data_IF_082143038162
#
_entry.id   IF_082143038162
#
_cell.length_a   1.000
_cell.length_b   1.000
_cell.length_c   1.000
_cell.angle_alpha   90.00
_cell.angle_beta   90.00
_cell.angle_gamma   90.00
#
_symmetry.space_group_name_H-M   'P 1'
#
loop_
_entity.id
_entity.type
_entity.pdbx_description
1 polymer ?
#
# COMPACT_ATOMS: atom_id res chain seq x y z
N UNK A 1 8.66 -6.07 35.66
CA UNK A 1 9.73 -5.59 34.99
C UNK A 1 9.52 -5.78 33.06
N UNK A 2 9.97 -4.76 32.56
CA UNK A 2 9.68 -4.67 31.36
C UNK A 2 10.22 -5.82 30.33
N UNK A 3 11.92 -5.91 30.46
CA UNK A 3 12.50 -6.97 30.19
C UNK A 3 13.15 -7.63 31.07
N UNK A 4 13.14 -9.07 30.79
CA UNK A 4 13.84 -10.61 31.18
C UNK A 4 14.88 -10.28 31.42
N UNK A 5 15.94 -10.16 30.56
CA UNK A 5 16.79 -10.20 30.14
C UNK A 5 17.57 -9.01 30.88
N UNK A 6 17.06 -7.73 31.13
CA UNK A 6 18.12 -6.64 31.99
C UNK A 6 17.68 -6.85 33.18
N UNK A 7 16.48 -7.65 33.33
CA UNK A 7 16.03 -8.68 35.26
C UNK A 7 17.19 -9.17 35.95
N UNK A 8 17.55 -9.87 34.50
CA UNK A 8 18.55 -11.21 35.18
C UNK A 8 20.16 -10.33 35.18
N UNK A 9 20.09 -9.43 34.39
CA UNK A 9 21.64 -8.90 34.43
C UNK A 9 21.99 -8.24 35.51
N UNK A 10 20.76 -7.76 35.83
CA UNK A 10 20.98 -6.49 37.40
C UNK A 10 21.20 -7.68 38.52
N UNK A 11 20.31 -8.97 38.28
CA UNK A 11 20.65 -10.06 39.12
C UNK A 11 22.44 -10.20 39.84
N UNK A 12 22.75 -9.88 38.53
CA UNK A 12 24.15 -10.87 38.67
C UNK A 12 25.13 -10.55 39.67
N UNK A 13 25.80 -10.81 40.47
CA UNK A 13 27.25 -10.57 41.02
C UNK A 13 27.65 -9.48 40.52
N UNK A 14 27.37 -7.92 41.22
CA UNK A 14 28.55 -7.21 40.60
C UNK A 14 29.41 -7.21 41.24
N UNK A 15 30.61 -6.96 40.91
CA UNK A 15 32.27 -6.89 41.20
C UNK A 15 32.52 -6.31 41.89
N UNK A 16 33.01 -6.86 43.42
CA UNK A 16 33.27 -5.86 44.31
C UNK A 16 33.98 -4.92 44.42
N UNK A 17 33.70 -3.49 44.51
CA UNK A 17 34.68 -2.46 44.33
C UNK A 17 35.75 -2.71 45.29
N UNK A 18 36.65 -3.23 45.58
CA UNK A 18 37.96 -3.62 46.45
C UNK A 18 39.17 -2.24 45.81
N UNK A 19 38.84 -1.34 46.20
CA UNK A 19 40.06 -0.37 46.64
C UNK A 19 41.29 -0.73 45.99
N UNK A 20 42.11 -1.79 45.48
CA UNK A 20 43.23 -2.10 44.63
C UNK A 20 43.46 -2.41 43.62
N UNK A 21 42.04 -2.72 42.60
CA UNK A 21 42.06 -3.19 41.22
C UNK A 21 41.61 -2.23 40.54
N UNK A 22 42.54 -1.54 39.72
CA UNK A 22 42.30 -0.86 38.50
C UNK A 22 42.06 -1.36 37.03
N UNK A 23 40.83 -1.05 37.41
CA UNK A 23 39.49 -2.16 36.60
C UNK A 23 39.19 -0.40 35.92
N UNK A 24 39.77 -0.29 34.81
CA UNK A 24 39.16 0.70 34.10
C UNK A 24 37.97 0.66 33.78
N UNK A 25 37.32 0.12 34.08
CA UNK A 25 35.35 -0.11 33.81
C UNK A 25 34.87 1.36 34.35
N UNK A 26 34.46 2.10 33.17
CA UNK A 26 33.77 3.06 33.59
C UNK A 26 32.54 3.19 34.89
N UNK A 27 32.39 4.01 35.42
CA UNK A 27 31.77 4.08 36.34
C UNK A 27 30.91 5.43 36.50
N UNK A 28 29.36 5.78 36.30
CA UNK A 28 28.44 6.78 36.43
C UNK A 28 27.89 6.79 37.69
N UNK A 29 28.63 8.10 38.65
CA UNK A 29 27.72 7.45 40.14
C UNK A 29 28.13 6.48 40.75
N UNK A 30 28.95 5.81 40.49
CA UNK A 30 29.44 4.60 41.75
C UNK A 30 28.43 3.17 40.93
N UNK A 31 27.78 4.08 39.99
CA UNK A 31 27.41 2.75 39.57
C UNK A 31 27.86 1.68 37.76
N UNK A 32 28.25 0.98 37.72
CA UNK A 32 28.88 0.33 36.32
C UNK A 32 28.00 0.50 35.25
N UNK A 33 28.85 1.16 34.40
CA UNK A 33 28.06 1.62 32.60
C UNK A 33 28.52 0.36 32.04
N UNK A 34 27.25 0.16 31.27
CA UNK A 34 27.36 -1.42 30.41
C UNK A 34 27.17 -0.34 29.11
N UNK A 35 28.14 -0.85 27.84
CA UNK A 35 27.89 -0.30 26.57
C UNK A 35 27.21 -1.08 26.00
N UNK A 36 25.92 -0.74 25.33
CA UNK A 36 24.79 -1.14 24.36
C UNK A 36 25.25 -1.01 22.68
N UNK A 37 24.63 -2.13 22.01
CA UNK A 37 25.12 -1.55 20.41
C UNK A 37 24.10 -0.65 19.82
N UNK A 38 22.71 -0.90 20.53
CA UNK A 38 21.35 -0.12 20.03
C UNK A 38 22.21 1.81 20.11
N UNK A 39 22.22 2.41 19.38
CA UNK A 39 22.26 4.17 19.50
C UNK A 39 20.83 4.59 20.24
N UNK A 40 21.31 5.64 20.69
CA UNK A 40 20.77 6.66 21.36
C UNK A 40 19.09 6.81 21.30
N UNK A 41 18.73 6.82 20.06
CA UNK A 41 17.83 6.91 19.46
C UNK A 41 16.89 5.75 19.62
N UNK A 42 17.24 4.81 19.52
CA UNK A 42 16.69 3.45 19.23
C UNK A 42 16.62 3.12 21.17
N UNK A 43 16.99 3.48 22.20
CA UNK A 43 17.26 3.35 23.31
C UNK A 43 16.55 4.24 23.88
N UNK A 44 16.17 5.68 23.16
CA UNK A 44 15.23 6.67 23.72
C UNK A 44 13.94 6.21 23.43
N UNK A 45 13.27 5.42 22.04
CA UNK A 45 12.02 5.03 21.65
C UNK A 45 12.14 3.77 23.17
N UNK A 46 13.17 2.61 23.02
CA UNK A 46 12.59 1.77 23.90
C UNK A 46 12.05 2.22 25.28
N UNK A 47 13.21 2.93 26.12
CA UNK A 47 12.64 3.59 27.16
C UNK A 47 11.70 4.10 27.36
N UNK A 48 11.41 5.11 26.43
CA UNK A 48 9.80 6.27 26.42
C UNK A 48 8.62 4.73 26.85
N UNK A 49 8.77 3.83 26.37
CA UNK A 49 7.79 2.77 26.23
C UNK A 49 7.98 1.61 27.74
N UNK A 50 8.87 1.81 27.99
CA UNK A 50 8.77 1.51 29.43
C UNK A 50 8.13 2.40 31.01
N UNK A 51 8.48 3.96 30.44
CA UNK A 51 7.85 4.79 31.30
C UNK A 51 6.46 4.82 30.72
N UNK A 52 5.46 5.60 31.54
CA UNK A 52 4.33 5.89 31.44
C UNK A 52 4.45 7.25 31.16
N UNK A 53 3.69 7.52 30.43
CA UNK A 53 3.65 8.88 29.19
C UNK A 53 3.40 9.97 30.47
N UNK A 54 2.53 9.90 31.50
CA UNK A 54 2.72 11.05 32.20
C UNK A 54 4.27 11.35 33.42
N UNK A 55 5.13 10.46 33.17
CA UNK A 55 6.48 10.35 33.24
C UNK A 55 7.51 11.52 32.41
N UNK A 56 7.33 11.05 31.05
CA UNK A 56 8.23 11.23 30.13
C UNK A 56 7.75 12.60 29.30
N UNK A 57 6.32 13.00 29.50
CA UNK A 57 5.55 14.01 28.46
C UNK A 57 5.88 13.58 26.94
N UNK A 58 6.38 12.55 27.02
CA UNK A 58 7.02 11.95 25.59
C UNK A 58 5.70 10.77 24.69
N UNK A 59 5.34 11.00 24.15
CA UNK A 59 4.79 10.28 22.86
C UNK A 59 5.52 9.38 22.49
N UNK A 60 5.44 7.98 22.15
CA UNK A 60 6.36 7.18 21.48
C UNK A 60 6.14 7.36 19.98
N UNK A 61 6.83 8.21 19.19
CA UNK A 61 6.72 8.49 17.71
C UNK A 61 7.87 7.85 17.12
N UNK A 62 8.10 7.34 15.77
CA UNK A 62 8.84 6.80 15.01
C UNK A 62 8.34 7.62 13.67
N UNK A 63 9.71 8.24 13.32
CA UNK A 63 9.38 8.72 11.78
C UNK A 63 9.87 8.33 10.51
N UNK A 64 10.33 7.32 10.59
CA UNK A 64 10.83 6.13 9.45
C UNK A 64 10.82 4.82 9.93
N UNK A 65 10.63 3.98 8.76
CA UNK A 65 10.76 2.74 9.03
C UNK A 65 11.78 1.85 8.91
N UNK A 66 12.82 2.42 8.99
CA UNK A 66 14.45 2.13 9.88
C UNK A 66 14.55 2.24 11.37
N UNK A 67 13.80 3.34 11.88
CA UNK A 67 14.17 3.69 13.38
C UNK A 67 13.27 2.78 14.18
N UNK A 68 11.63 2.21 12.71
CA UNK A 68 11.25 1.05 13.46
C UNK A 68 11.32 -0.37 13.63
N UNK A 69 12.85 -0.75 12.90
CA UNK A 69 13.05 -1.68 12.52
C UNK A 69 13.83 -2.00 13.51
N UNK A 70 14.79 -1.05 14.35
CA UNK A 70 15.81 -0.97 15.14
C UNK A 70 15.25 -0.94 16.30
N UNK A 71 13.99 -0.53 16.53
CA UNK A 71 13.41 -0.77 18.23
C UNK A 71 12.50 -2.50 18.12
N UNK A 72 12.12 -2.90 16.96
CA UNK A 72 11.76 -3.79 16.97
C UNK A 72 13.43 -5.01 17.23
N UNK A 73 14.16 -4.97 16.26
CA UNK A 73 15.59 -5.69 16.87
C UNK A 73 15.88 -5.78 17.98
N UNK A 74 15.91 -4.42 18.83
CA UNK A 74 16.36 -4.50 19.91
C UNK A 74 14.86 -4.85 21.04
N UNK A 75 14.16 -4.79 20.67
CA UNK A 75 12.84 -5.34 21.81
C UNK A 75 12.91 -7.17 21.37
N UNK A 76 13.22 -7.39 20.45
CA UNK A 76 13.27 -8.95 20.12
C UNK A 76 14.47 -9.52 20.97
N UNK A 77 15.69 -8.32 20.69
CA UNK A 77 17.36 -9.05 22.05
C UNK A 77 16.94 -8.92 23.12
N UNK A 78 15.98 -7.72 23.55
CA UNK A 78 15.74 -7.75 25.34
C UNK A 78 14.44 -8.55 25.68
N UNK A 79 14.22 -9.05 24.92
CA UNK A 79 12.80 -9.90 25.42
C UNK A 79 11.66 -8.94 25.73
N UNK A 80 11.43 -7.78 24.83
CA UNK A 80 11.00 -6.46 25.61
C UNK A 80 8.86 -6.83 24.96
N UNK A 81 8.30 -7.66 25.06
CA UNK A 81 6.99 -7.99 24.14
C UNK A 81 6.42 -6.74 23.94
N UNK A 82 6.28 -6.03 25.28
CA UNK A 82 5.15 -5.06 25.30
C UNK A 82 5.98 -3.58 24.29
N UNK A 83 6.84 -3.62 24.15
CA UNK A 83 7.98 -2.85 22.98
C UNK A 83 7.26 -3.62 21.79
N UNK A 84 7.48 -4.44 21.43
CA UNK A 84 7.26 -4.99 20.67
C UNK A 84 5.93 -4.94 19.85
N UNK A 85 5.33 -5.34 20.77
CA UNK A 85 3.46 -5.25 20.41
C UNK A 85 3.54 -3.84 19.62
N UNK A 86 3.48 -2.82 20.62
CA UNK A 86 3.61 -1.35 20.08
C UNK A 86 3.94 -0.97 18.70
N UNK A 87 5.17 -1.28 18.40
CA UNK A 87 6.42 -1.53 17.36
C UNK A 87 5.42 -2.02 16.43
N UNK A 88 4.99 -2.76 16.14
CA UNK A 88 4.27 -3.97 15.34
C UNK A 88 3.10 -3.29 14.75
N UNK A 89 2.18 -2.48 15.99
CA UNK A 89 1.04 -1.41 15.92
C UNK A 89 1.56 -1.03 14.96
N UNK A 90 2.68 0.08 15.15
CA UNK A 90 3.12 1.25 14.40
C UNK A 90 3.22 0.61 12.82
N UNK A 91 3.80 -0.36 12.18
CA UNK A 91 3.72 -0.74 11.02
C UNK A 91 2.95 -0.99 10.08
N UNK A 92 1.70 -0.77 11.03
CA UNK A 92 0.30 -0.69 10.29
C UNK A 92 -0.15 0.64 9.66
N UNK A 93 0.66 1.37 10.33
CA UNK A 93 0.42 3.19 10.15
C UNK A 93 0.81 3.78 8.78
N UNK A 94 -0.86 4.36 8.28
CA UNK A 94 -0.33 4.60 6.68
C UNK A 94 0.86 5.57 6.63
N UNK A 95 1.56 6.38 7.21
CA UNK A 95 2.50 7.37 7.12
C UNK A 95 3.61 6.45 7.00
N UNK A 96 3.76 5.08 7.50
CA UNK A 96 5.27 4.00 7.70
C UNK A 96 4.66 3.43 5.96
N UNK A 97 3.91 2.96 6.26
CA UNK A 97 3.21 1.95 5.15
C UNK A 97 3.13 2.81 3.84
N UNK A 98 3.54 3.95 3.24
CA UNK A 98 3.83 4.58 2.64
C UNK A 98 5.14 5.14 1.77
N UNK A 99 5.73 5.25 2.90
CA UNK A 99 7.40 5.67 2.79
C UNK A 99 8.19 3.94 2.07
N UNK A 100 8.37 3.02 2.42
CA UNK A 100 8.81 2.05 2.02
C UNK A 100 7.70 0.60 2.13
N UNK A 101 7.22 0.71 1.52
CA UNK A 101 5.92 -0.92 1.79
C UNK A 101 6.46 -1.93 1.57
N UNK A 102 7.60 -2.30 0.69
CA UNK A 102 8.22 -3.37 0.70
C UNK A 102 8.90 -3.96 1.63
N UNK A 103 9.73 -2.77 2.23
CA UNK A 103 10.15 -3.21 3.63
C UNK A 103 8.94 -3.12 5.06
N UNK A 104 8.20 -2.50 4.92
CA UNK A 104 7.38 -3.27 6.09
C UNK A 104 6.93 -4.44 5.70
N UNK A 105 6.66 -4.90 4.29
CA UNK A 105 6.13 -6.03 4.19
C UNK A 105 6.97 -7.34 5.07
N UNK A 106 8.64 -7.11 4.64
CA UNK A 106 9.82 -7.95 5.12
C UNK A 106 9.67 -8.01 6.56
N UNK A 107 9.55 -6.98 7.22
CA UNK A 107 9.34 -6.70 8.25
C UNK A 107 8.32 -7.38 8.84
N UNK A 108 7.18 -7.35 8.70
CA UNK A 108 5.76 -7.92 8.74
C UNK A 108 5.76 -9.49 8.94
N UNK A 109 6.22 -9.94 8.01
CA UNK A 109 6.87 -10.65 7.72
C UNK A 109 7.95 -11.70 8.19
N UNK A 110 8.97 -11.01 9.08
CA UNK A 110 9.99 -11.47 9.70
C UNK A 110 9.57 -11.83 11.10
N UNK A 111 8.41 -10.74 11.33
CA UNK A 111 7.86 -11.03 12.97
C UNK A 111 6.67 -11.40 13.21
N UNK A 112 6.29 -11.61 12.07
CA UNK A 112 4.90 -12.57 10.97
C UNK A 112 3.12 -11.81 12.10
N UNK A 113 3.33 -10.22 11.86
CA UNK A 113 2.41 -9.69 11.63
C UNK A 113 1.77 -9.71 10.55
N UNK A 114 0.85 -10.51 10.36
CA UNK A 114 -0.03 -11.06 9.06
C UNK A 114 -0.50 -9.61 8.53
N UNK A 115 -1.31 -8.57 9.96
CA UNK A 115 -2.05 -7.40 9.40
C UNK A 115 -0.95 -6.68 8.92
N UNK A 116 -0.13 -6.05 9.72
CA UNK A 116 0.90 -5.24 8.81
C UNK A 116 1.15 -5.79 7.32
N UNK A 117 1.68 -7.22 6.68
CA UNK A 117 1.96 -7.64 5.95
C UNK A 117 0.69 -7.97 4.85
N UNK A 118 -0.44 -7.60 5.03
CA UNK A 118 -1.60 -7.75 3.90
C UNK A 118 -1.62 -6.12 3.94
N UNK A 119 -1.59 -5.00 4.57
CA UNK A 119 -1.74 -3.50 4.35
C UNK A 119 -0.48 -3.42 3.54
N UNK A 120 0.88 -3.65 4.22
CA UNK A 120 1.68 -3.52 3.45
C UNK A 120 1.77 -4.04 1.90
N UNK A 121 1.47 -5.16 1.61
CA UNK A 121 1.24 -5.71 -0.04
C UNK A 121 -0.09 -4.74 -0.51
N UNK A 122 -1.01 -4.35 0.09
CA UNK A 122 -1.60 -3.75 -0.76
C UNK A 122 -0.91 -2.00 -1.39
N UNK A 123 -0.22 -1.66 -0.05
CA UNK A 123 0.41 0.15 -0.42
C UNK A 123 1.64 -0.70 -1.87
N UNK A 124 2.26 -1.87 -1.68
CA UNK A 124 2.83 -1.88 -2.80
C UNK A 124 2.47 -1.61 -4.17
N UNK A 125 1.07 -2.13 -4.39
CA UNK A 125 0.42 -2.26 -5.49
C UNK A 125 0.57 0.07 -6.24
N UNK A 126 0.54 0.75 -5.35
CA UNK A 126 0.80 1.91 -5.98
C UNK A 126 2.67 2.15 -6.26
N UNK A 127 3.54 1.00 -6.60
CA UNK A 127 4.59 1.30 -7.02
C UNK A 127 5.06 0.83 -8.35
N UNK A 128 5.53 1.26 -9.39
CA UNK A 128 6.03 0.55 -10.78
C UNK A 128 6.07 -0.43 -10.57
N UNK A 129 7.53 -0.82 -9.69
CA UNK A 129 8.04 -2.02 -9.29
C UNK A 129 8.66 -2.22 -8.48
N UNK A 130 8.31 -3.51 -7.38
CA UNK A 130 8.99 -4.18 -6.22
C UNK A 130 10.48 -4.04 -6.16
N UNK A 131 11.20 -3.94 -7.02
CA UNK A 131 12.63 -4.47 -7.55
C UNK A 131 13.01 -2.97 -7.67
N UNK A 132 12.64 -1.70 -7.14
CA UNK A 132 13.42 -0.77 -7.43
C UNK A 132 14.76 -0.37 -7.05
N UNK A 133 14.68 -0.80 -5.81
CA UNK A 133 16.30 -0.73 -5.03
C UNK A 133 16.38 -2.18 -3.63
N UNK A 134 17.62 -2.19 -3.22
CA UNK A 134 17.58 -3.14 -2.91
C UNK A 134 17.19 -3.47 -1.43
N UNK A 135 16.19 -4.50 -0.77
CA UNK A 135 16.04 -4.14 0.74
C UNK A 135 16.32 -5.15 1.40
N UNK A 136 17.35 -5.45 2.19
CA UNK A 136 18.20 -6.01 2.68
C UNK A 136 16.95 -6.86 3.76
N UNK A 137 16.28 -6.57 4.35
CA UNK A 137 15.38 -7.12 4.94
C UNK A 137 14.46 -8.33 4.28
N UNK A 138 14.41 -8.08 3.10
CA UNK A 138 13.91 -9.28 2.24
C UNK A 138 15.11 -10.67 2.09
N UNK A 139 16.20 -10.59 2.53
CA UNK A 139 16.96 -11.67 2.73
C UNK A 139 16.76 -12.53 4.14
N UNK A 140 15.83 -11.96 4.51
CA UNK A 140 15.51 -12.37 6.32
C UNK A 140 14.11 -13.17 6.43
N UNK A 141 13.21 -12.80 5.34
CA UNK A 141 12.10 -13.28 5.23
C UNK A 141 12.31 -14.90 4.15
N UNK A 142 11.29 -16.22 4.35
CA UNK A 142 11.83 -17.15 3.40
C UNK A 142 10.90 -17.04 2.15
N UNK A 143 11.47 -16.98 1.34
CA UNK A 143 11.16 -17.46 -0.20
C UNK A 143 9.52 -17.36 -0.72
N UNK A 144 8.74 -18.40 -0.22
CA UNK A 144 7.58 -18.41 -0.21
C UNK A 144 6.81 -17.31 0.36
N UNK A 145 7.41 -16.47 1.11
CA UNK A 145 6.96 -15.07 1.74
C UNK A 145 6.90 -14.05 0.26
N UNK A 146 7.89 -13.90 -0.04
CA UNK A 146 8.07 -13.18 -1.16
C UNK A 146 7.12 -13.23 -2.76
N UNK A 147 7.27 -14.53 -2.55
CA UNK A 147 6.95 -15.44 -4.21
C UNK A 147 5.14 -15.11 -3.61
N UNK A 148 4.29 -15.18 -2.59
CA UNK A 148 3.02 -14.40 -2.43
C UNK A 148 3.30 -13.20 -2.60
N UNK A 149 3.97 -12.30 -2.05
CA UNK A 149 3.90 -11.01 -3.13
C UNK A 149 4.08 -10.81 -3.90
N UNK A 150 4.36 -11.47 -4.82
CA UNK A 150 4.09 -11.11 -6.45
C UNK A 150 3.25 -11.93 -6.82
N UNK A 151 2.96 -13.11 -6.63
CA UNK A 151 1.70 -13.57 -6.94
C UNK A 151 0.21 -12.56 -6.83
N UNK A 152 0.10 -11.80 -5.60
CA UNK A 152 -0.74 -11.33 -5.39
C UNK A 152 -0.47 -10.25 -6.16
N UNK A 153 0.30 -8.97 -6.19
CA UNK A 153 0.58 -8.01 -7.72
C UNK A 153 0.11 -8.20 -8.60
N UNK A 154 0.73 -10.01 -9.41
CA UNK A 154 -0.02 -10.43 -10.60
C UNK A 154 -1.43 -10.23 -10.57
N UNK A 155 -2.00 -11.41 -9.63
CA UNK A 155 -3.56 -11.42 -9.35
C UNK A 155 -4.22 -9.83 -9.71
N UNK A 156 -3.41 -8.98 -9.08
CA UNK A 156 -4.15 -7.66 -8.81
C UNK A 156 -4.12 -6.47 -10.16
N UNK A 157 -2.79 -7.19 -10.86
CA UNK A 157 -2.81 -6.60 -12.66
C UNK A 157 -3.57 -7.04 -12.91
N UNK A 158 -3.84 -8.44 -13.38
CA UNK A 158 -4.92 -9.13 -13.79
C UNK A 158 -6.36 -8.73 -13.87
N UNK A 159 -6.82 -8.59 -12.51
CA UNK A 159 -8.09 -8.02 -12.12
C UNK A 159 -8.10 -6.54 -12.35
N UNK A 160 -7.01 -5.41 -12.56
CA UNK A 160 -7.11 -4.52 -12.66
C UNK A 160 -7.78 -3.79 -14.15
N UNK A 161 -6.38 -4.48 -14.76
CA UNK A 161 -6.65 -4.84 -16.35
C UNK A 161 -8.03 -5.16 -17.01
N UNK A 162 -8.57 -6.19 -16.50
CA UNK A 162 -9.87 -6.67 -16.75
C UNK A 162 -10.68 -5.90 -17.04
N UNK A 163 -10.68 -4.51 -16.25
CA UNK A 163 -11.94 -3.74 -16.07
C UNK A 163 -11.72 -2.93 -17.60
N UNK A 164 -10.29 -2.44 -17.90
CA UNK A 164 -10.35 -1.61 -19.08
C UNK A 164 -10.36 -2.33 -20.37
N UNK A 165 -10.39 -3.79 -20.16
CA UNK A 165 -10.72 -4.59 -21.20
C UNK A 165 -12.14 -4.79 -21.50
N UNK A 166 -12.81 -5.16 -20.90
CA UNK A 166 -14.13 -5.82 -20.20
C UNK A 166 -14.81 -5.14 -19.47
N UNK A 167 -16.12 -4.30 -20.44
CA UNK A 167 -16.53 -2.90 -20.16
C UNK A 167 -17.60 -3.40 -19.53
N UNK A 168 -18.47 -4.40 -19.11
CA UNK A 168 -19.57 -4.92 -18.95
C UNK A 168 -19.84 -4.43 -17.60
N UNK A 169 -19.17 -4.18 -16.79
CA UNK A 169 -19.40 -3.42 -15.51
C UNK A 169 -19.99 -2.03 -15.46
N UNK A 170 -19.79 -1.46 -16.73
CA UNK A 170 -20.37 -0.31 -17.08
C UNK A 170 -22.13 -0.19 -17.19
N UNK A 171 -23.09 -1.54 -16.92
CA UNK A 171 -24.12 -0.98 -17.46
C UNK A 171 -24.89 -0.73 -16.83
N UNK A 172 -24.85 -0.31 -15.26
CA UNK A 172 -25.27 -0.08 -14.38
C UNK A 172 -25.11 1.66 -14.14
N UNK A 173 -24.38 2.36 -14.42
CA UNK A 173 -24.06 3.76 -14.15
C UNK A 173 -24.38 4.57 -15.54
N UNK A 174 -26.19 4.56 -14.78
CA UNK A 174 -27.12 5.74 -16.20
C UNK A 174 -26.77 7.24 -16.13
N UNK A 175 -25.87 7.86 -15.30
CA UNK A 175 -25.46 9.28 -15.32
C UNK A 175 -23.84 9.03 -16.26
N UNK A 176 -23.53 7.75 -16.81
CA UNK A 176 -22.86 7.68 -17.96
C UNK A 176 -23.24 8.32 -19.36
N UNK A 177 -25.01 8.38 -19.51
CA UNK A 177 -25.17 8.22 -20.59
C UNK A 177 -24.97 9.23 -21.53
N UNK A 178 -24.30 10.20 -21.45
CA UNK A 178 -23.60 11.26 -22.58
C UNK A 178 -22.50 10.49 -23.31
N UNK A 179 -21.67 9.56 -22.23
CA UNK A 179 -20.24 9.18 -22.96
C UNK A 179 -21.30 7.98 -23.82
N UNK A 180 -22.19 7.70 -23.79
CA UNK A 180 -22.61 6.38 -24.68
C UNK A 180 -23.70 6.47 -25.47
N UNK A 181 -24.17 7.14 -26.17
CA UNK A 181 -25.30 7.69 -26.45
C UNK A 181 -25.68 8.40 -27.95
N UNK A 182 -24.52 9.11 -28.53
CA UNK A 182 -24.60 9.68 -29.63
C UNK A 182 -24.52 8.89 -30.82
N UNK A 183 -25.55 9.37 -31.50
CA UNK A 183 -26.10 8.55 -33.28
C UNK A 183 -25.22 9.30 -34.07
N UNK A 184 -24.74 10.10 -34.25
CA UNK A 184 -24.06 10.77 -35.24
C UNK A 184 -23.68 10.95 -35.72
N UNK A 185 -23.22 9.66 -36.99
CA UNK A 185 -22.64 8.45 -37.72
C UNK A 185 -21.62 9.45 -38.55
N UNK A 186 -21.11 10.50 -38.27
CA UNK A 186 -20.23 10.74 -39.13
C UNK A 186 -18.87 11.38 -38.13
N UNK A 187 -18.43 10.89 -36.91
CA UNK A 187 -17.67 12.02 -36.07
C UNK A 187 -16.70 10.35 -35.59
N UNK A 188 -15.85 9.77 -35.83
CA UNK A 188 -14.95 8.64 -35.22
C UNK A 188 -15.60 8.19 -34.17
N UNK A 189 -16.70 7.53 -34.35
CA UNK A 189 -17.85 6.51 -33.34
C UNK A 189 -17.15 5.24 -33.66
N UNK A 190 -16.49 4.15 -33.06
CA UNK A 190 -16.47 2.95 -33.10
C UNK A 190 -17.51 2.43 -32.40
N UNK A 191 -18.31 1.28 -33.28
CA UNK A 191 -19.01 0.41 -32.59
C UNK A 191 -18.61 -0.60 -32.14
N UNK A 192 -18.84 -0.95 -30.66
CA UNK A 192 -17.81 -2.05 -29.88
C UNK A 192 -18.95 -2.80 -29.57
N UNK A 193 -18.43 -4.08 -30.44
CA UNK A 193 -19.75 -5.30 -30.43
C UNK A 193 -19.48 -6.09 -28.49
N UNK A 194 -18.73 -4.93 -27.67
CA UNK A 194 -18.16 -5.38 -26.39
C UNK A 194 -18.79 -4.55 -25.27
N UNK A 195 -19.29 -3.71 -25.64
CA UNK A 195 -20.18 -2.92 -24.88
C UNK A 195 -21.23 -3.32 -24.46
N UNK A 196 -22.23 -3.46 -23.33
CA UNK A 196 -22.91 -4.28 -23.14
C UNK A 196 -24.58 -3.10 -23.41
N UNK A 197 -24.70 -4.46 -24.36
CA UNK A 197 -26.20 -3.94 -25.14
C UNK A 197 -27.25 -4.30 -23.70
N UNK A 198 -28.53 -3.10 -23.74
CA UNK A 198 -29.63 -3.08 -23.03
C UNK A 198 -30.61 -3.74 -23.91
N UNK A 199 -30.93 -5.23 -23.84
CA UNK A 199 -32.22 -6.51 -23.98
C UNK A 199 -33.36 -4.70 -23.16
N UNK A 200 -34.32 -4.59 -24.17
CA UNK A 200 -35.58 -3.90 -23.61
C UNK A 200 -36.34 -5.36 -24.06
N UNK A 201 -37.40 -4.79 -23.10
CA UNK A 201 -38.67 -5.99 -23.30
C UNK A 201 -39.11 -6.13 -24.47
N UNK A 202 -38.93 -5.69 -25.42
CA UNK A 202 -39.02 -5.64 -27.09
C UNK A 202 -38.55 -6.38 -27.83
N UNK A 203 -37.55 -7.52 -27.72
CA UNK A 203 -36.27 -7.85 -27.84
C UNK A 203 -35.13 -6.86 -28.83
N UNK A 204 -35.70 -5.45 -28.75
CA UNK A 204 -33.94 -4.92 -29.33
C UNK A 204 -32.98 -4.75 -28.53
N UNK A 205 -32.29 -4.99 -29.10
CA UNK A 205 -30.31 -4.70 -28.73
C UNK A 205 -30.27 -3.78 -28.98
N UNK A 206 -29.90 -2.54 -28.48
CA UNK A 206 -29.49 -1.39 -28.58
C UNK A 206 -27.97 -1.56 -28.69
N UNK A 207 -26.63 -1.37 -29.60
CA UNK A 207 -25.42 -1.82 -29.75
C UNK A 207 -25.50 -0.14 -29.20
N UNK A 208 -24.25 -0.06 -28.15
CA UNK A 208 -23.98 1.16 -27.31
C UNK A 208 -22.95 1.48 -27.95
N UNK A 209 -22.42 2.64 -28.82
CA UNK A 209 -21.33 2.63 -29.21
C UNK A 209 -20.63 4.15 -28.27
N UNK A 210 -19.43 4.31 -28.17
CA UNK A 210 -18.96 4.55 -27.48
C UNK A 210 -17.22 5.80 -28.60
N UNK A 211 -16.80 6.68 -27.80
CA UNK A 211 -16.13 7.99 -28.71
C UNK A 211 -15.54 7.14 -28.74
N UNK A 212 -14.13 7.45 -29.61
CA UNK A 212 -12.73 6.82 -30.16
C UNK A 212 -11.91 7.34 -29.22
N UNK A 213 -12.00 8.18 -28.39
CA UNK A 213 -11.12 9.01 -27.02
C UNK A 213 -11.19 8.18 -25.87
N UNK A 214 -12.45 7.85 -25.75
CA UNK A 214 -12.84 7.05 -24.79
C UNK A 214 -12.20 5.23 -24.87
N UNK A 215 -12.10 4.89 -25.74
CA UNK A 215 -11.28 3.76 -26.17
C UNK A 215 -9.64 3.77 -25.72
N UNK A 216 -9.17 5.05 -26.51
CA UNK A 216 -8.02 5.10 -26.08
C UNK A 216 -7.73 5.57 -25.00
N UNK A 217 -8.09 6.24 -24.04
CA UNK A 217 -7.87 6.46 -22.71
C UNK A 217 -8.33 4.84 -22.13
N UNK A 218 -9.11 4.01 -22.36
CA UNK A 218 -9.11 2.59 -21.52
C UNK A 218 -8.00 1.94 -22.14
N UNK A 219 -7.62 2.47 -23.12
CA UNK A 219 -6.29 1.04 -23.62
C UNK A 219 -4.87 1.77 -22.86
N UNK A 220 -5.06 3.12 -22.48
CA UNK A 220 -4.08 3.99 -21.88
C UNK A 220 -3.70 3.48 -20.26
N UNK A 221 -5.20 3.20 -19.72
CA UNK A 221 -5.56 3.03 -18.64
C UNK A 221 -4.92 1.55 -18.61
N UNK A 222 -5.54 0.62 -19.08
CA UNK A 222 -4.87 -1.02 -19.02
C UNK A 222 -3.45 -0.63 -19.36
N UNK A 223 -2.28 0.02 -19.93
CA UNK A 223 -1.04 0.27 -20.17
C UNK A 223 -0.55 0.68 -18.32
N UNK A 224 -1.30 1.81 -18.25
CA UNK A 224 -0.82 2.63 -16.62
C UNK A 224 -1.17 1.10 -15.79
N UNK A 225 -2.47 0.95 -15.81
CA UNK A 225 -2.64 -0.51 -14.78
C UNK A 225 -1.66 -1.83 -14.65
N UNK A 226 -1.04 -2.04 -15.45
CA UNK A 226 -0.22 -3.17 -15.55
C UNK A 226 1.11 -2.95 -15.14
N UNK A 227 1.60 -1.50 -14.41
CA UNK A 227 2.47 -0.82 -13.98
C UNK A 227 2.35 -0.32 -12.65
N UNK A 228 1.13 0.15 -12.66
CA UNK A 228 0.62 0.85 -10.83
C UNK A 228 -0.88 -0.10 -11.19
N UNK A 229 -0.75 -1.45 -10.49
CA UNK A 229 -2.52 -1.47 -10.36
C UNK A 229 -3.36 -1.27 -8.97
N UNK A 230 -3.55 0.09 -8.92
CA UNK A 230 -3.75 0.99 -8.08
C UNK A 230 -4.83 1.89 -8.45
N UNK A 231 -5.85 2.01 -7.86
CA UNK A 231 -7.02 2.67 -8.52
C UNK A 231 -7.31 4.56 -8.87
N UNK A 232 -5.34 4.74 -8.22
CA UNK A 232 -5.02 6.06 -8.08
C UNK A 232 -4.64 6.17 -9.88
N UNK A 233 -3.73 5.62 -10.22
CA UNK A 233 -3.31 5.52 -11.65
C UNK A 233 -4.35 5.96 -13.00
N UNK A 234 -5.18 5.52 -12.66
CA UNK A 234 -6.14 5.74 -13.76
C UNK A 234 -6.73 7.53 -13.51
N UNK A 235 -6.35 7.98 -12.61
CA UNK A 235 -6.69 9.54 -12.32
C UNK A 235 -5.42 10.06 -12.63
N UNK A 236 -4.37 9.64 -13.43
CA UNK A 236 -3.56 10.00 -13.42
C UNK A 236 -3.82 11.65 -14.67
N UNK A 237 -2.79 12.70 -14.04
CA UNK A 237 -3.05 13.75 -14.75
C UNK A 237 -3.53 14.26 -16.14
N UNK A 238 -2.29 13.64 -16.72
CA UNK A 238 -1.85 13.20 -18.25
C UNK A 238 -3.04 12.41 -18.82
N UNK A 239 -3.40 11.30 -17.96
CA UNK A 239 -4.08 10.69 -18.57
C UNK A 239 -5.53 11.10 -19.36
N UNK A 240 -5.73 11.91 -18.22
CA UNK A 240 -7.43 13.32 -17.90
C UNK A 240 -7.46 13.53 -18.98
N UNK A 241 -6.03 14.48 -18.73
CA UNK A 241 -6.17 16.04 -19.52
C UNK A 241 -6.07 15.36 -21.15
N UNK A 242 -5.49 14.61 -21.78
CA UNK A 242 -5.34 13.88 -23.03
C UNK A 242 -6.60 13.72 -23.52
N UNK A 243 -7.45 13.10 -22.63
CA UNK A 243 -9.23 12.81 -22.98
C UNK A 243 -9.89 13.82 -22.94
N UNK A 244 -10.11 15.29 -22.07
CA UNK A 244 -10.55 16.11 -21.91
C UNK A 244 -10.20 16.92 -23.24
N UNK A 245 -8.81 17.05 -23.48
CA UNK A 245 -8.45 17.17 -24.99
C UNK A 245 -9.01 16.82 -25.89
N UNK A 246 -9.25 15.53 -26.06
CA UNK A 246 -9.84 14.92 -26.98
C UNK A 246 -11.31 15.15 -27.28
N UNK A 247 -12.06 15.19 -26.28
CA UNK A 247 -13.52 15.61 -26.18
C UNK A 247 -13.44 17.19 -26.92
N UNK A 248 -13.22 18.00 -25.94
CA UNK A 248 -12.98 19.37 -26.94
C UNK A 248 -12.87 19.28 -28.19
N UNK A 249 -11.98 19.10 -28.58
CA UNK A 249 -11.51 18.81 -30.21
C UNK A 249 -12.88 18.02 -31.22
N UNK A 250 -13.78 17.38 -30.35
CA UNK A 250 -14.63 16.63 -31.00
C UNK A 250 -15.81 17.81 -31.11
N UNK A 251 -16.12 17.26 -32.56
CA UNK A 251 -17.15 18.57 -33.14
C UNK A 251 -18.91 17.76 -33.40
N UNK A 252 -19.06 17.51 -32.19
CA UNK A 252 -20.48 16.58 -32.19
C UNK A 252 -21.15 17.88 -31.74
N UNK A 253 -22.01 17.55 -32.88
CA UNK A 253 -23.69 18.88 -33.30
C UNK A 253 -24.49 18.83 -31.87
N UNK A 254 -24.63 17.41 -31.36
CA UNK A 254 -25.32 16.88 -30.57
C UNK A 254 -25.07 17.16 -29.27
N UNK A 255 -23.74 17.06 -28.35
CA UNK A 255 -22.90 16.51 -27.22
C UNK A 255 -22.55 18.00 -27.25
N UNK A 256 -22.86 18.43 -26.03
CA UNK A 256 -21.90 19.66 -25.11
C UNK A 256 -20.68 18.76 -24.80
N UNK A 257 -19.59 20.13 -25.12
CA UNK A 257 -18.36 19.01 -24.46
C UNK A 257 -18.67 19.37 -23.26
N UNK A 258 -19.08 20.66 -22.31
CA UNK A 258 -19.35 20.94 -20.79
C UNK A 258 -19.61 19.21 -20.47
N UNK A 259 -20.36 18.91 -20.78
CA UNK A 259 -21.60 17.66 -20.18
C UNK A 259 -20.78 16.22 -20.38
N UNK A 260 -19.78 16.37 -21.68
CA UNK A 260 -19.31 14.68 -21.76
C UNK A 260 -18.09 14.75 -20.98
N UNK A 261 -17.41 15.79 -20.90
CA UNK A 261 -16.27 16.20 -20.02
C UNK A 261 -16.64 16.09 -18.19
N UNK A 262 -17.70 16.85 -17.80
CA UNK A 262 -18.63 16.19 -16.51
C UNK A 262 -18.35 14.33 -16.38
N UNK A 263 -19.60 14.32 -17.39
CA UNK A 263 -19.86 12.68 -17.05
C UNK A 263 -18.30 12.08 -17.22
N UNK A 264 -17.58 12.03 -18.47
CA UNK A 264 -16.22 11.81 -18.14
C UNK A 264 -15.74 11.66 -17.06
N UNK A 265 -15.47 12.68 -16.01
CA UNK A 265 -14.78 12.75 -14.69
C UNK A 265 -15.50 12.27 -14.03
N UNK A 266 -16.83 12.38 -13.97
CA UNK A 266 -17.85 10.95 -13.30
C UNK A 266 -17.30 9.39 -13.32
N UNK A 267 -17.41 9.26 -14.84
CA UNK A 267 -17.08 7.82 -15.49
C UNK A 267 -15.39 7.40 -14.77
N UNK A 268 -14.16 8.35 -14.45
CA UNK A 268 -12.87 8.04 -14.02
C UNK A 268 -13.45 8.00 -12.56
N UNK A 269 -14.23 8.24 -12.17
CA UNK A 269 -14.15 8.01 -10.36
C UNK A 269 -15.07 6.45 -10.09
N UNK A 270 -15.82 6.25 -11.13
CA UNK A 270 -16.88 5.11 -11.06
C UNK A 270 -15.65 3.94 -11.59
N UNK A 271 -15.17 3.93 -12.53
CA UNK A 271 -13.27 2.86 -12.81
C UNK A 271 -12.41 3.06 -11.55
N UNK A 272 -12.14 4.01 -11.29
CA UNK A 272 -11.12 4.16 -9.90
C UNK A 272 -12.36 2.92 -8.43
N UNK A 273 -13.13 3.37 -8.53
CA UNK A 273 -13.98 2.58 -7.65
C UNK A 273 -14.25 0.82 -8.18
N UNK A 274 -14.44 0.71 -9.23
CA UNK A 274 -14.62 -0.47 -9.42
C UNK A 274 -13.15 -1.22 -9.56
N UNK A 275 -12.04 -1.03 -9.69
CA UNK A 275 -11.00 -1.06 -9.42
C UNK A 275 -10.23 -1.41 -8.62
N UNK A 276 -10.66 -0.25 -7.12
CA UNK A 276 -10.27 -0.71 -5.98
C UNK A 276 -11.41 -1.61 -5.10
N UNK A 277 -12.53 -1.66 -5.69
CA UNK A 277 -13.33 -3.21 -5.80
C UNK A 277 -12.94 -4.56 -5.88
N UNK A 278 -12.53 -4.86 -7.34
CA UNK A 278 -12.07 -5.67 -7.64
C UNK A 278 -10.60 -6.12 -7.37
N UNK A 279 -9.96 -5.55 -7.16
CA UNK A 279 -8.60 -5.91 -6.10
C UNK A 279 -8.80 -6.22 -4.31
N UNK A 280 -9.55 -5.62 -4.18
CA UNK A 280 -10.54 -5.98 -2.34
C UNK A 280 -10.52 -7.63 -2.72
N UNK A 281 -11.04 -7.76 -3.16
CA UNK A 281 -11.74 -9.65 -3.80
C UNK A 281 -10.67 -9.81 -4.06
N UNK A 282 -9.86 -9.83 -3.93
CA UNK A 282 -8.04 -10.58 -4.62
C UNK A 282 -7.46 -10.61 -3.35
N UNK A 283 -7.60 -11.84 -2.64
CA UNK A 283 -7.03 -11.93 -0.89
C UNK A 283 -5.27 -11.89 -1.18
N UNK A 284 -4.63 -10.95 -0.37
CA UNK A 284 -2.97 -11.09 -0.64
C UNK A 284 -2.43 -11.87 -0.01
N UNK A 285 -3.30 -13.13 0.83
CA UNK A 285 -2.65 -14.15 1.05
C UNK A 285 -3.33 -14.91 1.85
N UNK A 286 -3.47 -16.34 1.16
CA UNK A 286 -4.36 -17.45 1.68
C UNK A 286 -3.70 -17.61 3.06
N UNK A 287 -4.98 -17.83 3.74
CA UNK A 287 -4.43 -18.45 5.53
C UNK A 287 -4.04 -19.51 5.29
N UNK A 288 -3.44 -20.20 4.65
CA UNK A 288 -2.47 -21.45 5.00
C UNK A 288 -1.26 -21.39 5.64
N UNK A 289 -1.80 -20.33 6.77
CA UNK A 289 -0.70 -20.27 7.96
C UNK A 289 -0.99 -20.54 8.68
N UNK A 290 -2.46 -21.25 9.05
CA UNK A 290 -2.84 -21.73 10.44
C UNK A 290 -2.19 -23.58 9.77
N UNK A 291 -1.12 -23.76 10.40
CA UNK A 291 -0.38 -24.86 10.44
C UNK A 291 0.33 -25.29 11.09
#
# INVERSE_FOLDING_TARGET
MTSPVFGDMFTLPQPKLDSSDNTDEPHYHGLPVIDLEEDSCTLGHILSLCHPPSCTGKQFKVNNVRELRAVLEAATKYDMETVRCVALEELSKPPILREDPVRVYALACQYECHKAARLAAKYTLALPSLVREYVPDLEKIHVGKLFRLLSYREACIAAACSLAVNHRWIVHAGSLRPLFGCTDGDLGWTTVRNLPSRKYPSGREECKSAHEWWFEYMKRSECVLQRWPDANAVKDEKLVDDALAAISASKCGKCKASQVSEAFRSFVNTFAENIEHRIAEVTPIRSDLEG
#
